data_IF_328678506591
#
_entry.id   IF_328678506591
#
_cell.length_a   1.000
_cell.length_b   1.000
_cell.length_c   1.000
_cell.angle_alpha   90.00
_cell.angle_beta   90.00
_cell.angle_gamma   90.00
#
_symmetry.space_group_name_H-M   'P 1'
#
loop_
_entity.id
_entity.type
_entity.pdbx_description
1 polymer ?
#
# COMPACT_ATOMS: atom_id res chain seq x y z
N UNK A 1 -33.66 -74.20 46.85
CA UNK A 1 -33.93 -72.52 45.59
C UNK A 1 -34.37 -71.55 46.85
N UNK A 2 -33.31 -70.91 46.75
CA UNK A 2 -32.84 -69.57 45.71
C UNK A 2 -33.44 -67.77 46.94
N UNK A 3 -32.51 -67.83 47.54
CA UNK A 3 -32.43 -66.50 47.84
C UNK A 3 -33.31 -65.40 47.40
N UNK A 4 -33.09 -63.91 48.81
CA UNK A 4 -33.34 -62.67 48.72
C UNK A 4 -33.05 -61.91 47.47
N UNK A 5 -33.75 -61.20 47.04
CA UNK A 5 -33.25 -59.84 46.27
C UNK A 5 -34.72 -58.56 45.80
N UNK A 6 -34.83 -57.73 47.23
CA UNK A 6 -35.21 -56.17 46.07
C UNK A 6 -34.92 -55.19 47.34
N UNK A 7 -33.65 -54.83 46.50
CA UNK A 7 -32.85 -53.18 47.19
C UNK A 7 -32.97 -52.87 45.52
N UNK A 8 -33.46 -51.86 44.41
CA UNK A 8 -32.86 -50.68 43.68
C UNK A 8 -32.68 -49.96 44.26
N UNK A 9 -31.35 -49.66 43.88
CA UNK A 9 -30.72 -48.24 43.99
C UNK A 9 -31.33 -47.03 42.92
N UNK A 10 -31.26 -45.99 43.93
CA UNK A 10 -31.41 -45.15 42.46
C UNK A 10 -29.73 -44.30 42.59
N UNK A 11 -29.94 -44.21 41.09
CA UNK A 11 -28.63 -43.57 40.62
C UNK A 11 -29.26 -43.43 39.02
N UNK A 12 -28.43 -42.32 38.20
CA UNK A 12 -28.38 -40.72 38.44
C UNK A 12 -28.08 -39.58 37.68
N UNK A 13 -28.11 -38.82 38.31
CA UNK A 13 -28.18 -37.10 37.69
C UNK A 13 -27.10 -37.66 36.65
N UNK A 14 -27.34 -37.62 35.45
CA UNK A 14 -25.87 -37.32 34.67
C UNK A 14 -25.95 -35.87 34.15
N UNK A 15 -24.74 -34.98 35.14
CA UNK A 15 -24.14 -34.00 34.42
C UNK A 15 -23.66 -33.70 33.36
N UNK A 16 -24.03 -32.74 32.34
CA UNK A 16 -23.48 -32.53 31.14
C UNK A 16 -23.04 -31.68 31.54
N UNK A 17 -21.48 -31.86 31.84
CA UNK A 17 -20.48 -30.86 31.67
C UNK A 17 -19.89 -30.86 30.08
N UNK A 18 -20.99 -29.85 29.41
CA UNK A 18 -20.69 -29.00 28.01
C UNK A 18 -19.14 -28.88 28.34
N UNK A 19 -18.36 -29.47 27.31
CA UNK A 19 -16.93 -29.37 26.88
C UNK A 19 -17.22 -28.08 26.36
N UNK A 20 -16.35 -26.77 26.70
CA UNK A 20 -16.05 -25.48 25.84
C UNK A 20 -14.34 -25.49 25.95
N UNK A 21 -14.17 -26.37 24.50
CA UNK A 21 -12.70 -26.14 24.19
C UNK A 21 -12.39 -25.25 24.09
N UNK A 22 -10.75 -24.61 23.99
CA UNK A 22 -9.97 -23.74 24.18
C UNK A 22 -10.78 -22.95 22.41
N UNK A 23 -11.38 -21.69 22.32
CA UNK A 23 -11.46 -21.08 21.29
C UNK A 23 -9.93 -20.90 20.58
N UNK A 24 -9.86 -21.91 19.43
CA UNK A 24 -8.49 -21.60 18.69
C UNK A 24 -8.76 -20.04 18.39
N UNK A 25 -7.39 -19.23 18.90
CA UNK A 25 -7.08 -17.61 18.23
C UNK A 25 -6.56 -17.92 17.33
N UNK A 26 -7.58 -17.26 16.14
CA UNK A 26 -7.05 -17.70 14.88
C UNK A 26 -6.11 -16.56 14.16
N UNK A 27 -5.11 -16.87 13.89
CA UNK A 27 -4.33 -16.55 13.80
C UNK A 27 -3.89 -15.00 13.13
N UNK A 28 -2.76 -13.89 13.37
CA UNK A 28 -3.33 -12.35 13.00
C UNK A 28 -2.72 -12.60 11.19
N UNK A 29 -3.99 -11.45 10.71
CA UNK A 29 -3.82 -11.72 8.83
C UNK A 29 -2.34 -10.63 9.32
N UNK A 30 -1.78 -10.86 8.53
CA UNK A 30 -0.21 -10.22 7.87
C UNK A 30 -0.46 -9.50 7.12
N UNK A 31 -0.33 -8.37 7.31
CA UNK A 31 -0.31 -7.37 6.18
C UNK A 31 1.30 -6.58 6.05
N UNK A 32 2.07 -7.10 5.32
CA UNK A 32 3.47 -6.96 4.33
C UNK A 32 3.26 -5.69 3.84
N UNK A 33 3.83 -4.29 4.36
CA UNK A 33 3.88 -3.06 3.72
C UNK A 33 4.99 -2.50 3.30
N UNK A 34 5.79 -2.86 2.07
CA UNK A 34 6.57 -2.27 1.68
C UNK A 34 6.79 -0.55 0.83
N UNK A 35 7.78 0.03 1.41
CA UNK A 35 8.33 1.43 0.73
C UNK A 35 9.35 1.83 0.34
N UNK A 36 9.83 2.55 -0.13
CA UNK A 36 11.26 2.90 -0.84
C UNK A 36 11.66 3.96 -0.10
N UNK A 37 10.81 4.75 0.58
CA UNK A 37 11.43 6.02 1.15
C UNK A 37 11.73 5.65 2.67
N UNK A 38 12.27 6.35 3.58
CA UNK A 38 13.30 6.12 4.72
C UNK A 38 11.98 6.78 5.61
N UNK A 39 11.75 5.72 7.01
CA UNK A 39 10.96 5.85 7.83
C UNK A 39 10.15 7.57 8.13
N UNK A 40 11.70 8.41 8.48
CA UNK A 40 11.36 10.16 9.09
C UNK A 40 11.08 10.38 7.75
N UNK A 41 10.41 10.05 6.25
CA UNK A 41 9.83 10.51 5.44
C UNK A 41 8.09 10.71 5.94
N UNK A 42 7.17 11.72 5.35
CA UNK A 42 5.94 11.94 4.80
C UNK A 42 5.50 10.09 4.81
N UNK A 43 6.00 9.51 4.00
CA UNK A 43 5.35 8.33 3.69
C UNK A 43 6.06 6.93 4.86
N UNK A 44 6.86 7.37 5.45
CA UNK A 44 7.56 6.60 6.69
C UNK A 44 6.34 6.77 7.57
N UNK A 45 6.22 7.68 8.11
CA UNK A 45 5.54 8.12 8.93
C UNK A 45 3.98 7.93 9.19
N UNK A 46 3.25 8.02 7.32
CA UNK A 46 1.80 7.62 7.21
C UNK A 46 1.78 6.26 7.05
N UNK A 47 3.18 5.09 6.87
CA UNK A 47 2.70 3.91 6.88
C UNK A 47 3.19 3.40 8.29
N UNK A 48 3.73 4.01 9.28
CA UNK A 48 3.59 3.59 10.46
C UNK A 48 2.42 4.00 11.02
N UNK A 49 1.64 5.31 10.85
CA UNK A 49 -0.06 5.66 11.57
C UNK A 49 -1.07 4.25 10.88
N UNK A 50 -0.46 4.50 9.81
CA UNK A 50 -1.25 3.34 9.46
C UNK A 50 -1.63 2.26 9.68
N UNK A 51 -0.35 1.47 10.19
CA UNK A 51 0.13 0.60 10.96
C UNK A 51 -1.04 0.79 12.49
N UNK A 52 -0.29 1.25 13.00
CA UNK A 52 -1.31 1.70 14.53
C UNK A 52 -2.68 1.70 14.43
N UNK A 53 -3.14 2.24 13.45
CA UNK A 53 -4.38 2.20 13.09
C UNK A 53 -5.14 1.09 13.05
N UNK A 54 -4.74 0.09 12.15
CA UNK A 54 -5.38 -0.84 12.03
C UNK A 54 -5.07 -2.35 12.98
N UNK A 55 -4.35 -2.15 13.80
CA UNK A 55 -4.07 -3.15 14.98
C UNK A 55 -4.89 -2.29 15.68
N UNK A 56 -4.84 -1.07 16.05
CA UNK A 56 -5.92 -0.64 17.14
C UNK A 56 -7.40 -1.16 17.08
N UNK A 57 -7.92 -0.50 15.32
CA UNK A 57 -8.94 -0.68 14.49
C UNK A 57 -9.61 -1.82 14.77
N UNK A 58 -8.60 -3.27 14.28
CA UNK A 58 -8.82 -4.46 14.53
C UNK A 58 -8.64 -5.40 15.59
N UNK A 59 -8.53 -4.69 16.32
CA UNK A 59 -8.23 -5.12 18.37
C UNK A 59 -7.20 -6.58 17.93
N UNK A 60 -5.85 -5.85 16.84
CA UNK A 60 -4.98 -7.18 16.80
C UNK A 60 -5.22 -8.15 15.73
N UNK A 61 -5.92 -8.15 15.25
CA UNK A 61 -6.87 -9.07 14.31
C UNK A 61 -5.95 -9.41 12.51
N UNK A 62 -5.34 -7.89 12.84
CA UNK A 62 -4.81 -7.43 11.25
C UNK A 62 -3.47 -6.75 12.06
N UNK A 63 -2.08 -7.27 11.62
CA UNK A 63 -1.18 -6.58 11.79
C UNK A 63 -0.51 -6.32 10.74
N UNK A 64 0.53 -5.11 10.84
CA UNK A 64 0.92 -4.52 9.67
C UNK A 64 2.61 -4.72 9.77
N UNK A 65 3.24 -5.43 9.10
CA UNK A 65 4.75 -5.21 8.77
C UNK A 65 5.45 -4.32 7.96
N UNK A 66 5.68 -3.31 8.62
CA UNK A 66 6.10 -2.21 7.57
C UNK A 66 7.54 -2.39 7.43
N UNK A 67 8.27 -1.78 5.78
CA UNK A 67 9.28 -2.29 5.74
C UNK A 67 9.39 -1.29 4.81
N UNK A 68 10.40 0.04 5.32
CA UNK A 68 11.13 0.94 4.95
C UNK A 68 12.43 1.12 3.85
N UNK A 69 12.58 1.47 3.10
CA UNK A 69 13.84 1.85 2.66
C UNK A 69 14.55 0.88 1.60
N UNK A 70 13.48 0.31 0.90
CA UNK A 70 13.39 -0.84 0.03
C UNK A 70 13.60 -2.14 0.90
N UNK A 71 13.69 -2.26 2.07
CA UNK A 71 14.25 -3.69 2.51
C UNK A 71 13.73 -4.68 2.38
N UNK A 72 12.61 -4.49 2.02
CA UNK A 72 11.39 -5.80 1.31
C UNK A 72 12.16 -6.00 -0.42
N UNK A 73 11.34 -5.54 -1.09
CA UNK A 73 11.25 -4.76 -2.18
C UNK A 73 11.88 -3.60 -2.78
N UNK A 74 12.84 -3.67 -3.81
CA UNK A 74 12.66 -2.28 -4.71
C UNK A 74 11.99 -2.27 -5.59
N UNK A 75 12.38 -0.52 -5.74
CA UNK A 75 11.65 0.28 -6.74
C UNK A 75 10.94 -0.24 -7.97
N UNK A 76 11.94 -0.80 -8.08
CA UNK A 76 11.98 -1.73 -9.75
C UNK A 76 10.87 -2.85 -10.01
N UNK A 77 10.70 -3.84 -8.93
CA UNK A 77 9.96 -5.11 -8.59
C UNK A 77 9.08 -5.19 -7.44
N UNK A 78 8.84 -3.86 -6.44
CA UNK A 78 7.78 -3.84 -5.84
C UNK A 78 6.05 -4.30 -6.38
N UNK A 79 5.89 -3.83 -7.48
CA UNK A 79 4.59 -4.08 -8.67
C UNK A 79 4.48 -5.33 -8.48
N UNK A 80 5.67 -6.02 -9.55
CA UNK A 80 5.17 -7.68 -9.67
C UNK A 80 5.55 -8.31 -8.11
N UNK A 81 6.12 -7.95 -7.57
CA UNK A 81 5.89 -8.48 -6.01
C UNK A 81 4.75 -8.69 -5.81
N UNK A 82 3.93 -7.32 -5.62
CA UNK A 82 2.60 -7.11 -5.25
C UNK A 82 1.28 -7.83 -6.34
N UNK A 83 2.19 -8.59 -7.26
CA UNK A 83 0.71 -8.54 -8.04
C UNK A 83 0.64 -10.20 -7.88
N UNK A 84 2.05 -10.85 -7.47
CA UNK A 84 1.90 -12.38 -6.86
C UNK A 84 2.17 -12.80 -5.62
N UNK A 85 1.47 -11.64 -4.92
CA UNK A 85 1.18 -11.85 -3.37
C UNK A 85 2.33 -12.10 -2.04
N UNK A 86 3.87 -11.77 -3.16
CA UNK A 86 4.63 -11.53 -2.35
C UNK A 86 4.55 -10.32 -0.99
N UNK A 87 3.98 -9.23 -1.35
CA UNK A 87 3.66 -8.45 -0.31
C UNK A 87 2.56 -8.40 -0.30
N UNK A 88 1.83 -7.11 0.52
CA UNK A 88 -0.15 -7.09 0.60
C UNK A 88 -0.18 -5.66 0.23
N UNK A 89 0.82 -4.94 0.79
CA UNK A 89 0.73 -2.95 0.47
C UNK A 89 1.81 -2.53 -0.21
N UNK A 90 1.42 -1.78 -0.69
CA UNK A 90 2.59 -0.49 -1.53
C UNK A 90 2.05 0.41 -0.97
N UNK A 91 2.83 1.90 -1.24
CA UNK A 91 2.82 3.09 -1.72
C UNK A 91 3.61 3.69 -3.39
N UNK A 92 3.06 3.09 -4.01
CA UNK A 92 4.39 3.86 -5.53
C UNK A 92 3.94 4.86 -6.08
N UNK A 93 4.61 6.12 -6.87
CA UNK A 93 4.55 7.07 -7.33
C UNK A 93 3.88 6.58 -8.38
N UNK A 94 2.44 7.40 -8.75
CA UNK A 94 1.42 7.09 -9.85
C UNK A 94 1.89 6.91 -10.94
N UNK A 95 2.52 7.39 -11.79
CA UNK A 95 3.30 7.54 -13.25
C UNK A 95 3.68 5.77 -13.11
N UNK A 96 4.11 5.26 -11.78
CA UNK A 96 4.76 3.84 -12.38
C UNK A 96 3.62 2.69 -12.76
N UNK A 97 2.53 3.17 -12.50
CA UNK A 97 1.45 1.67 -13.48
C UNK A 97 1.30 2.25 -14.91
N UNK A 98 2.05 3.20 -15.32
CA UNK A 98 2.41 3.00 -17.14
C UNK A 98 2.55 2.34 -17.91
N UNK A 99 3.91 1.54 -17.39
CA UNK A 99 4.14 0.48 -17.90
C UNK A 99 3.18 -1.26 -17.52
N UNK A 100 2.75 -0.83 -16.74
CA UNK A 100 1.74 -1.69 -16.48
C UNK A 100 0.09 -1.68 -17.27
N UNK A 101 0.08 -1.26 -18.39
CA UNK A 101 -0.65 -0.54 -19.11
C UNK A 101 -1.84 0.43 -18.66
N UNK A 102 -1.77 1.09 -16.96
CA UNK A 102 -2.73 2.17 -16.49
C UNK A 102 -1.86 3.47 -16.91
N UNK A 103 -1.83 3.97 -18.27
CA UNK A 103 -1.25 5.28 -18.50
C UNK A 103 -1.81 6.44 -17.31
N UNK A 104 -3.24 6.26 -17.71
CA UNK A 104 -3.85 7.06 -17.16
C UNK A 104 -3.64 7.54 -15.79
N UNK A 105 -2.75 7.04 -15.25
CA UNK A 105 -1.86 7.68 -14.03
C UNK A 105 -0.63 8.21 -14.11
N UNK A 106 -0.29 8.45 -15.18
CA UNK A 106 0.66 9.89 -15.48
C UNK A 106 0.23 10.81 -16.12
N UNK A 107 -1.40 11.22 -15.75
CA UNK A 107 -1.72 12.39 -15.98
C UNK A 107 -1.17 13.27 -14.46
N UNK A 108 -0.74 12.62 -13.45
CA UNK A 108 0.21 13.10 -12.37
C UNK A 108 1.74 13.47 -12.87
N UNK A 109 2.34 13.09 -13.39
CA UNK A 109 3.47 13.44 -14.08
C UNK A 109 3.58 14.73 -15.25
N UNK A 110 2.32 14.78 -15.64
CA UNK A 110 2.27 15.85 -16.41
C UNK A 110 2.89 17.27 -16.17
N UNK A 111 3.58 18.00 -16.75
CA UNK A 111 4.24 19.40 -16.01
C UNK A 111 3.21 20.65 -15.87
N UNK A 112 3.11 21.09 -14.72
CA UNK A 112 2.05 22.28 -14.27
C UNK A 112 0.80 22.16 -14.67
N UNK A 113 0.33 20.87 -14.92
CA UNK A 113 -1.05 20.79 -14.90
C UNK A 113 -1.88 21.31 -13.61
N UNK A 114 -1.59 20.74 -12.33
CA UNK A 114 -2.16 21.48 -10.89
C UNK A 114 -1.51 22.39 -10.64
N UNK A 115 -2.27 23.58 -10.40
CA UNK A 115 -2.10 24.87 -10.25
C UNK A 115 -1.34 25.25 -8.71
N UNK A 116 -1.35 24.10 -8.12
CA UNK A 116 -1.73 23.89 -5.99
C UNK A 116 -1.81 23.03 -5.84
N UNK A 117 -1.55 22.47 -4.02
CA UNK A 117 -1.85 21.11 -3.27
C UNK A 117 -3.26 20.97 -3.86
N UNK A 118 -4.53 21.92 -3.60
CA UNK A 118 -5.98 21.96 -3.53
C UNK A 118 -6.64 21.27 -4.73
N UNK A 119 -5.80 21.88 -5.95
CA UNK A 119 -6.08 21.51 -7.17
C UNK A 119 -6.28 19.59 -7.25
N UNK A 120 -4.55 19.40 -6.90
CA UNK A 120 -4.14 18.15 -6.73
C UNK A 120 -5.00 17.27 -5.66
N UNK A 121 -5.43 17.91 -4.92
CA UNK A 121 -6.41 16.98 -3.89
C UNK A 121 -7.74 16.92 -4.37
N UNK A 122 -8.10 17.79 -5.19
CA UNK A 122 -10.01 18.04 -5.94
C UNK A 122 -9.89 16.91 -7.01
N UNK A 123 -9.01 16.82 -7.16
CA UNK A 123 -8.74 15.53 -8.39
C UNK A 123 -8.58 14.44 -8.05
N UNK A 124 -7.55 14.33 -7.49
CA UNK A 124 -7.35 12.90 -6.92
C UNK A 124 -8.67 11.95 -5.60
N UNK A 125 -9.61 13.19 -5.14
CA UNK A 125 -10.71 12.88 -4.06
C UNK A 125 -11.84 13.12 -5.27
N UNK A 126 -11.86 13.11 -6.27
CA UNK A 126 -12.91 13.50 -7.19
C UNK A 126 -13.40 12.79 -8.11
N UNK A 127 -14.28 12.72 -9.08
CA UNK A 127 -14.69 10.79 -9.43
C UNK A 127 -13.66 10.74 -10.44
N UNK A 128 -12.80 11.32 -10.78
CA UNK A 128 -11.89 11.49 -11.99
C UNK A 128 -10.34 10.44 -10.97
N UNK A 129 -10.07 10.90 -10.42
CA UNK A 129 -9.15 9.94 -9.18
C UNK A 129 -9.51 8.90 -8.63
N UNK A 130 -11.12 8.71 -8.31
CA UNK A 130 -11.50 7.34 -7.85
C UNK A 130 -11.33 6.57 -8.86
N UNK A 131 -11.77 7.12 -10.57
CA UNK A 131 -12.28 6.50 -11.65
C UNK A 131 -10.84 5.45 -12.04
N UNK A 132 -9.53 6.52 -12.08
CA UNK A 132 -8.37 5.89 -11.66
C UNK A 132 -7.64 4.79 -10.92
N UNK A 133 -8.24 4.66 -9.74
CA UNK A 133 -7.87 3.67 -8.77
C UNK A 133 -8.71 2.51 -9.27
N UNK A 134 -10.04 2.92 -9.56
CA UNK A 134 -10.70 1.45 -10.28
C UNK A 134 -10.15 0.62 -11.36
N UNK A 135 -9.05 1.52 -12.21
CA UNK A 135 -8.21 1.40 -13.39
C UNK A 135 -7.43 0.37 -13.19
N UNK A 136 -7.18 -0.05 -11.90
CA UNK A 136 -5.89 -1.03 -11.24
C UNK A 136 -6.66 -2.59 -11.21
N UNK A 137 -7.88 -2.58 -10.87
CA UNK A 137 -8.52 -3.64 -10.72
C UNK A 137 -8.57 -4.97 -11.51
N UNK A 138 -9.01 -4.39 -12.88
CA UNK A 138 -8.40 -5.54 -14.12
C UNK A 138 -6.75 -6.11 -14.18
N UNK A 139 -6.02 -5.45 -13.37
CA UNK A 139 -4.38 -6.17 -12.94
C UNK A 139 -4.41 -6.67 -11.32
N UNK A 140 -5.22 -7.31 -10.96
CA UNK A 140 -5.45 -7.78 -10.19
C UNK A 140 -5.15 -6.70 -8.45
N UNK A 141 -5.00 -5.27 -8.53
CA UNK A 141 -4.88 -4.56 -7.81
C UNK A 141 -5.98 -3.80 -7.16
N UNK A 142 -6.52 -3.34 -6.13
CA UNK A 142 -7.21 -2.76 -5.44
C UNK A 142 -6.26 -1.44 -4.91
N UNK A 143 -7.13 -0.06 -5.42
CA UNK A 143 -6.21 1.19 -5.21
C UNK A 143 -7.22 2.15 -3.87
N UNK A 144 -6.46 2.07 -2.78
CA UNK A 144 -6.91 2.77 -1.68
C UNK A 144 -7.49 4.02 -1.62
N UNK A 145 -6.21 4.65 -2.05
CA UNK A 145 -6.04 5.77 -1.60
C UNK A 145 -4.76 6.62 -2.17
N UNK A 146 -5.11 8.18 -2.71
CA UNK A 146 -3.70 8.99 -2.40
C UNK A 146 -3.09 9.48 -1.25
N UNK A 147 -1.88 9.42 -1.37
CA UNK A 147 -0.91 10.06 -0.41
C UNK A 147 -0.03 11.31 -0.93
N UNK A 148 -0.28 12.36 -0.37
CA UNK A 148 0.82 14.06 -0.87
C UNK A 148 2.49 13.33 -0.36
N UNK A 149 3.08 14.11 -1.45
CA UNK A 149 4.44 13.78 -1.28
C UNK A 149 5.45 15.44 -2.18
N UNK A 150 3.82 16.40 -2.48
CA UNK A 150 4.72 17.68 -2.76
C UNK A 150 4.97 17.76 -4.48
N UNK A 151 5.35 19.19 -4.91
CA UNK A 151 5.43 19.11 -5.85
C UNK A 151 7.35 19.07 -6.16
N UNK A 152 7.71 18.29 -7.33
CA UNK A 152 8.98 18.15 -7.48
C UNK A 152 9.78 19.68 -8.09
N UNK A 153 10.82 19.37 -8.15
CA UNK A 153 11.96 20.79 -7.57
C UNK A 153 13.12 19.94 -8.56
N UNK A 154 13.54 20.40 -9.76
CA UNK A 154 14.75 20.00 -10.55
C UNK A 154 16.35 20.39 -9.43
N UNK A 155 16.93 19.33 -9.51
CA UNK A 155 18.31 19.37 -8.84
C UNK A 155 19.29 19.26 -9.85
N UNK A 156 20.87 19.56 -9.32
CA UNK A 156 22.02 19.50 -10.25
C UNK A 156 23.01 19.89 -9.77
N UNK A 157 24.23 19.98 -9.91
CA UNK A 157 25.91 20.05 -9.80
C UNK A 157 26.07 21.96 -9.85
N UNK A 158 25.13 21.99 -10.40
CA UNK A 158 24.87 23.38 -10.99
C UNK A 158 24.09 23.96 -10.80
N UNK A 159 23.42 25.54 -10.65
CA UNK A 159 22.32 26.19 -10.64
C UNK A 159 21.19 25.88 -11.94
N UNK A 160 20.18 25.86 -11.76
CA UNK A 160 18.97 25.71 -12.97
C UNK A 160 18.28 27.26 -12.48
N UNK A 161 18.78 27.93 -13.56
CA UNK A 161 17.18 29.17 -13.83
C UNK A 161 16.57 28.92 -14.87
N UNK A 162 16.97 28.75 -16.08
CA UNK A 162 15.94 28.58 -17.11
C UNK A 162 16.20 26.87 -17.42
N UNK A 163 14.99 26.57 -18.57
CA UNK A 163 14.67 25.29 -18.84
C UNK A 163 16.44 24.82 -19.86
N UNK A 164 17.03 26.03 -20.42
CA UNK A 164 18.35 25.86 -21.28
C UNK A 164 19.75 25.62 -20.28
N UNK A 165 19.48 25.67 -19.37
CA UNK A 165 20.46 24.95 -18.04
C UNK A 165 20.41 23.62 -18.10
N UNK A 166 19.22 22.69 -18.21
CA UNK A 166 19.10 21.32 -18.55
C UNK A 166 19.82 20.86 -19.50
N UNK A 167 20.48 21.82 -20.64
CA UNK A 167 20.71 20.74 -21.76
C UNK A 167 22.06 19.96 -21.75
N UNK A 168 22.09 17.93 -22.01
CA UNK A 168 23.30 17.63 -21.46
C UNK A 168 23.67 17.41 -20.30
N UNK A 169 22.49 17.54 -19.44
CA UNK A 169 22.30 16.82 -17.77
C UNK A 169 22.00 15.81 -18.24
N UNK A 170 22.28 14.39 -17.51
CA UNK A 170 22.11 13.44 -17.04
C UNK A 170 21.13 13.45 -15.94
N UNK A 171 19.69 13.33 -16.51
CA UNK A 171 18.66 12.98 -15.13
C UNK A 171 18.49 11.88 -14.70
N UNK A 172 18.37 11.76 -13.04
CA UNK A 172 17.76 10.25 -13.23
C UNK A 172 16.19 10.85 -12.59
N UNK A 173 15.40 9.73 -13.49
CA UNK A 173 13.84 9.98 -13.48
C UNK A 173 13.23 8.84 -12.74
N UNK A 174 11.97 8.71 -12.63
CA UNK A 174 11.38 7.94 -12.50
C UNK A 174 10.79 7.27 -13.58
N UNK A 175 10.28 5.80 -13.74
CA UNK A 175 9.60 4.95 -14.65
C UNK A 175 8.30 5.53 -14.96
N UNK A 176 8.46 6.55 -16.13
CA UNK A 176 7.07 7.37 -16.61
C UNK A 176 7.57 7.62 -18.11
N UNK A 177 6.54 7.72 -19.15
CA UNK A 177 7.16 8.27 -20.02
C UNK A 177 6.99 10.12 -20.38
N UNK A 178 5.68 10.23 -19.53
CA UNK A 178 5.58 11.62 -19.53
C UNK A 178 7.17 11.84 -18.57
N UNK A 179 7.58 11.86 -17.74
CA UNK A 179 8.91 11.92 -16.87
C UNK A 179 10.35 12.47 -18.17
N UNK A 180 9.78 10.86 -18.83
CA UNK A 180 11.14 10.77 -20.07
C UNK A 180 10.81 12.31 -20.85
N UNK A 181 9.34 12.16 -21.19
CA UNK A 181 9.45 13.65 -22.58
C UNK A 181 9.57 14.83 -22.33
N UNK A 182 9.52 15.13 -20.56
CA UNK A 182 9.81 16.23 -20.21
C UNK A 182 11.09 16.84 -19.84
N UNK A 183 12.24 15.28 -20.05
CA UNK A 183 13.61 15.84 -19.95
C UNK A 183 13.75 15.95 -21.07
N UNK A 184 13.44 15.25 -22.24
CA UNK A 184 14.32 15.34 -23.63
C UNK A 184 13.71 16.77 -24.21
N UNK A 185 12.50 16.97 -23.63
CA UNK A 185 11.69 18.63 -24.29
C UNK A 185 13.14 19.98 -23.84
N UNK A 186 13.90 19.54 -22.81
CA UNK A 186 14.76 20.68 -22.16
C UNK A 186 15.96 20.10 -22.63
N UNK A 187 16.33 19.07 -23.55
CA UNK A 187 17.60 18.79 -24.37
C UNK A 187 18.09 17.57 -22.97
N UNK A 188 17.44 17.38 -21.86
CA UNK A 188 18.16 16.62 -20.85
C UNK A 188 18.65 15.07 -21.32
#
# INVERSE_FOLDING_TARGET
>A
MKFHKTILAAFGVAATIALSGPAAAQEPIIIKFSHVAASNTPKGQAADYFKKLVEERTKGRVKVDVYPNSSLFKDKEELEALQIGAVQMLAPVPGKFGPMGVKEFEVFDLPYIFKDIKAVHRFARGPAGTALLKKLEPRGLVGLSYWDNGFRVMSANKPIRTPDDMRGLKMRINSSKVNSAIMQSVGA
#
